data_IF_731847805930
#
_entry.id   IF_731847805930
#
_cell.length_a   1.000
_cell.length_b   1.000
_cell.length_c   1.000
_cell.angle_alpha   90.00
_cell.angle_beta   90.00
_cell.angle_gamma   90.00
#
_symmetry.space_group_name_H-M   'P 1'
#
loop_
_entity.id
_entity.type
_entity.pdbx_description
1 polymer ?
#
# COMPACT_ATOMS: atom_id res chain seq x y z
N UNK A 1 -19.25 67.97 0.59
CA UNK A 1 -19.25 66.83 1.64
C UNK A 1 -18.83 65.98 1.20
N UNK A 2 -17.67 64.67 1.24
CA UNK A 2 -17.38 64.36 2.50
C UNK A 2 -18.53 63.26 3.06
N UNK A 3 -18.57 62.39 2.91
CA UNK A 3 -17.27 60.83 3.46
C UNK A 3 -17.14 59.44 2.94
N UNK A 4 -16.35 59.21 2.43
CA UNK A 4 -15.99 57.97 3.17
C UNK A 4 -16.48 56.92 2.50
N UNK A 5 -16.76 55.31 1.68
CA UNK A 5 -15.57 54.97 1.35
C UNK A 5 -15.00 53.66 2.42
N UNK A 6 -15.39 52.03 1.89
CA UNK A 6 -14.65 51.12 2.35
C UNK A 6 -15.62 50.32 3.44
N UNK A 7 -15.83 49.03 3.74
CA UNK A 7 -15.50 47.66 4.15
C UNK A 7 -16.20 46.76 3.73
N UNK A 8 -16.48 45.40 3.74
CA UNK A 8 -15.22 44.62 3.48
C UNK A 8 -15.20 43.22 2.61
N UNK A 9 -14.75 42.62 1.74
CA UNK A 9 -15.12 41.25 1.87
C UNK A 9 -15.04 40.30 2.70
N UNK A 10 -16.03 39.75 2.45
CA UNK A 10 -16.70 38.25 3.56
C UNK A 10 -17.43 37.45 3.20
N UNK A 11 -17.22 36.24 2.56
CA UNK A 11 -16.67 35.24 2.80
C UNK A 11 -16.97 34.07 1.45
N UNK A 12 -16.11 34.06 0.04
CA UNK A 12 -15.57 32.39 0.14
C UNK A 12 -16.58 31.13 0.73
N UNK A 13 -16.69 30.45 -0.82
CA UNK A 13 -17.41 29.37 -0.89
C UNK A 13 -17.89 28.88 0.40
N UNK A 14 -19.18 28.47 -0.16
CA UNK A 14 -19.89 27.01 0.21
C UNK A 14 -19.47 25.91 -0.54
N UNK A 15 -18.22 25.93 -0.98
CA UNK A 15 -18.07 24.78 -1.21
C UNK A 15 -17.77 24.11 -0.42
N UNK A 16 -17.65 22.56 -0.38
CA UNK A 16 -17.06 21.31 0.34
C UNK A 16 -17.35 21.08 1.85
N UNK A 17 -18.49 21.26 2.18
CA UNK A 17 -18.56 20.42 3.31
C UNK A 17 -19.96 19.26 3.29
N UNK A 18 -20.47 19.48 2.36
CA UNK A 18 -21.37 17.47 1.96
C UNK A 18 -20.42 16.41 1.20
N UNK A 19 -19.05 16.57 1.57
CA UNK A 19 -18.07 15.40 0.82
C UNK A 19 -17.24 14.84 2.21
N UNK A 20 -18.33 15.21 4.07
CA UNK A 20 -17.64 13.99 4.89
C UNK A 20 -18.79 13.13 4.41
N UNK A 21 -18.22 12.08 3.44
CA UNK A 21 -19.00 10.82 3.66
C UNK A 21 -18.58 10.16 4.68
N UNK A 22 -18.99 10.04 5.73
CA UNK A 22 -18.84 8.91 6.64
C UNK A 22 -18.25 7.47 5.91
N UNK A 23 -16.73 7.70 6.43
CA UNK A 23 -15.77 6.10 5.80
C UNK A 23 -17.08 5.00 6.76
N UNK A 24 -17.59 4.39 5.63
CA UNK A 24 -18.61 3.22 6.65
C UNK A 24 -17.82 2.46 7.14
N UNK A 25 -18.38 2.44 8.58
CA UNK A 25 -17.76 1.32 9.75
C UNK A 25 -17.17 0.40 9.17
N UNK A 26 -17.83 0.04 8.27
CA UNK A 26 -17.15 -1.35 7.24
C UNK A 26 -15.78 -0.97 7.28
N UNK A 27 -14.79 -0.08 6.84
CA UNK A 27 -13.39 0.30 6.49
C UNK A 27 -12.35 0.19 7.62
N UNK A 28 -13.13 0.30 8.72
CA UNK A 28 -12.32 0.38 10.14
C UNK A 28 -12.15 -1.24 10.64
N UNK A 29 -13.27 -1.69 10.45
CA UNK A 29 -13.33 -3.38 10.63
C UNK A 29 -12.42 -4.15 9.36
N UNK A 30 -11.86 -3.54 8.22
CA UNK A 30 -11.07 -4.52 7.31
C UNK A 30 -9.90 -4.38 7.90
N UNK A 31 -9.27 -3.43 8.40
CA UNK A 31 -7.83 -3.38 8.98
C UNK A 31 -7.81 -4.14 9.85
N UNK A 32 -8.89 -4.59 10.84
CA UNK A 32 -8.61 -5.38 12.21
C UNK A 32 -9.40 -7.28 11.28
N UNK A 33 -9.70 -7.40 10.25
CA UNK A 33 -10.22 -8.78 9.95
C UNK A 33 -9.26 -9.19 9.34
N UNK A 34 -7.78 -8.00 9.04
CA UNK A 34 -6.43 -8.86 8.60
C UNK A 34 -6.13 -8.42 8.89
N UNK A 35 -5.69 -7.78 10.67
CA UNK A 35 -5.00 -8.19 11.47
C UNK A 35 -5.29 -9.44 11.82
N UNK A 36 -6.26 -9.80 12.06
CA UNK A 36 -6.60 -11.38 12.84
C UNK A 36 -6.36 -12.20 11.68
N UNK A 37 -6.51 -12.23 10.54
CA UNK A 37 -5.88 -12.69 9.13
C UNK A 37 -4.59 -13.00 9.41
N UNK A 38 -3.29 -12.51 9.62
CA UNK A 38 -1.83 -12.26 9.77
C UNK A 38 -1.70 -12.92 11.10
N UNK A 39 -2.86 -13.19 12.06
CA UNK A 39 -2.09 -13.80 12.82
C UNK A 39 -2.73 -15.40 12.72
N UNK A 40 -3.57 -15.98 11.95
CA UNK A 40 -4.35 -17.04 12.00
C UNK A 40 -2.82 -17.83 11.65
N UNK A 41 -2.95 -19.12 12.41
CA UNK A 41 -2.35 -20.72 11.84
C UNK A 41 -2.18 -21.44 10.56
N UNK A 42 -2.70 -20.67 9.69
CA UNK A 42 -3.23 -20.98 8.64
C UNK A 42 -2.49 -20.26 7.09
N UNK A 43 -1.44 -21.00 6.62
CA UNK A 43 -0.50 -20.09 5.74
C UNK A 43 -1.64 -19.68 4.45
N UNK A 44 -2.39 -20.21 3.89
CA UNK A 44 -3.55 -19.75 3.10
C UNK A 44 -4.54 -18.44 3.46
N UNK A 45 -4.55 -18.66 4.50
CA UNK A 45 -5.41 -17.08 5.30
C UNK A 45 -4.27 -16.25 5.30
N UNK A 46 -3.13 -16.70 6.07
CA UNK A 46 -2.12 -15.24 6.53
C UNK A 46 -2.03 -14.24 4.49
N UNK A 47 -1.69 -15.81 4.13
CA UNK A 47 -1.10 -14.96 2.59
C UNK A 47 -2.33 -14.16 2.40
N UNK A 48 -4.16 -14.82 1.98
CA UNK A 48 -4.98 -14.30 1.40
C UNK A 48 -4.97 -12.53 2.31
N UNK A 49 -4.39 -12.33 3.93
CA UNK A 49 -4.63 -11.35 4.43
C UNK A 49 -3.25 -9.99 4.34
N UNK A 50 -2.20 -10.87 3.94
CA UNK A 50 -0.76 -10.10 3.19
C UNK A 50 -1.46 -9.08 1.79
N UNK A 51 -2.34 -10.10 0.56
CA UNK A 51 -2.69 -9.30 -0.20
C UNK A 51 -3.65 -8.63 -0.13
N UNK A 52 -4.71 -9.00 0.91
CA UNK A 52 -5.70 -7.78 1.12
C UNK A 52 -5.33 -6.35 1.92
N UNK A 53 -4.24 -6.89 2.78
CA UNK A 53 -3.84 -5.82 3.17
C UNK A 53 -3.02 -4.55 2.18
N UNK A 54 -2.34 -4.96 0.86
CA UNK A 54 -1.85 -4.28 -0.06
C UNK A 54 -2.56 -3.66 -0.93
N UNK A 55 -4.09 -3.82 -0.99
CA UNK A 55 -4.87 -3.94 -1.93
C UNK A 55 -5.62 -2.44 -1.17
N UNK A 56 -5.44 -2.54 0.00
CA UNK A 56 -6.19 -2.11 1.22
C UNK A 56 -5.42 -0.70 1.57
N UNK A 57 -4.29 -0.88 1.74
CA UNK A 57 -3.09 0.10 1.60
C UNK A 57 -2.95 1.08 0.37
N UNK A 58 -3.22 0.27 -1.25
CA UNK A 58 -3.17 0.94 -2.51
C UNK A 58 -5.02 2.24 -2.65
N UNK A 59 -5.91 1.18 -2.35
CA UNK A 59 -7.30 1.80 -2.36
C UNK A 59 -7.35 3.10 -1.39
N UNK A 60 -6.80 2.55 0.37
CA UNK A 60 -7.10 3.84 0.75
C UNK A 60 -5.47 4.44 1.58
N UNK A 61 -4.47 5.26 0.79
CA UNK A 61 -2.96 5.28 0.96
C UNK A 61 -2.91 6.34 2.35
N UNK A 62 -4.25 6.65 2.63
CA UNK A 62 -4.27 7.75 4.17
C UNK A 62 -4.48 6.85 5.33
N UNK A 63 -5.10 5.95 5.37
CA UNK A 63 -4.92 5.17 6.11
C UNK A 63 -3.97 4.68 7.11
N UNK A 64 -3.58 4.59 8.68
CA UNK A 64 -2.52 3.81 10.02
C UNK A 64 -2.22 2.68 9.22
N UNK A 65 -1.70 2.13 9.03
CA UNK A 65 -1.03 0.50 9.12
C UNK A 65 0.03 0.02 9.49
N UNK A 66 0.37 1.24 10.88
CA UNK A 66 1.64 0.78 11.63
C UNK A 66 1.70 -0.36 12.49
N UNK A 67 0.61 -0.90 12.87
CA UNK A 67 0.61 -1.86 13.66
C UNK A 67 0.84 -3.28 12.40
N UNK A 68 0.11 -2.85 11.32
CA UNK A 68 0.02 -4.24 9.81
C UNK A 68 1.62 -4.22 9.65
N UNK A 69 2.58 -3.49 9.57
CA UNK A 69 3.64 -3.45 8.87
C UNK A 69 4.68 -3.83 10.10
N UNK A 70 4.50 -3.92 11.39
CA UNK A 70 5.25 -4.57 12.55
C UNK A 70 4.74 -5.81 12.85
N UNK A 71 3.63 -6.76 11.98
CA UNK A 71 2.90 -7.64 12.09
C UNK A 71 3.42 -8.27 10.96
N UNK A 72 3.98 -7.78 9.72
CA UNK A 72 4.16 -8.32 8.43
C UNK A 72 5.83 -8.30 8.61
N UNK A 73 6.87 -7.58 8.80
CA UNK A 73 8.24 -7.29 9.76
C UNK A 73 7.90 -9.07 10.67
N UNK A 74 7.49 -9.11 11.51
CA UNK A 74 7.30 -10.32 12.50
C UNK A 74 7.15 -11.67 11.78
N UNK A 75 6.10 -11.34 10.92
CA UNK A 75 5.95 -12.63 9.70
C UNK A 75 7.53 -13.18 8.73
N UNK A 76 7.94 -11.53 8.78
CA UNK A 76 9.30 -12.43 7.73
C UNK A 76 10.31 -12.85 8.63
N UNK A 77 10.30 -13.07 9.88
CA UNK A 77 11.47 -13.23 10.71
C UNK A 77 10.80 -15.14 11.65
N UNK A 78 9.46 -15.19 11.66
CA UNK A 78 9.18 -16.07 12.64
C UNK A 78 8.53 -17.34 11.91
N UNK A 79 7.85 -16.65 10.52
CA UNK A 79 7.05 -17.96 10.06
C UNK A 79 7.85 -18.91 9.38
N UNK A 80 7.43 -20.17 9.75
CA UNK A 80 8.17 -21.14 9.09
C UNK A 80 8.29 -21.20 7.57
N UNK A 81 7.22 -21.06 6.88
CA UNK A 81 6.92 -20.94 5.32
C UNK A 81 7.61 -20.16 4.56
N UNK A 82 8.89 -20.44 3.80
CA UNK A 82 9.98 -19.58 3.39
C UNK A 82 8.68 -18.53 2.51
N UNK A 83 7.71 -19.23 1.71
CA UNK A 83 7.28 -18.21 0.69
C UNK A 83 6.00 -17.36 1.13
N UNK A 84 5.96 -17.10 2.90
CA UNK A 84 5.05 -16.64 3.87
C UNK A 84 5.98 -14.83 3.62
N UNK A 85 7.36 -16.15 4.33
CA UNK A 85 8.38 -14.70 4.78
C UNK A 85 8.33 -13.88 3.57
N UNK A 86 8.66 -14.19 2.47
CA UNK A 86 9.04 -13.32 1.57
C UNK A 86 8.45 -12.45 1.08
N UNK A 87 6.37 -12.42 1.18
CA UNK A 87 5.27 -12.16 1.00
C UNK A 87 5.08 -11.02 1.65
N UNK A 88 5.36 -11.12 2.99
CA UNK A 88 5.38 -10.65 4.26
C UNK A 88 6.25 -9.31 3.76
N UNK A 89 7.82 -9.78 3.67
CA UNK A 89 8.85 -9.12 3.75
C UNK A 89 8.20 -7.92 2.66
N UNK A 90 7.74 -8.59 0.88
CA UNK A 90 7.08 -7.21 0.22
C UNK A 90 6.50 -6.63 0.84
N UNK A 91 5.19 -7.17 1.28
CA UNK A 91 4.16 -5.93 2.00
C UNK A 91 4.81 -5.27 2.96
N UNK A 92 5.27 -5.57 4.04
CA UNK A 92 5.64 -4.57 4.41
C UNK A 92 6.52 -3.36 3.92
N UNK A 93 7.84 -3.77 2.67
CA UNK A 93 8.16 -2.53 2.22
C UNK A 93 7.17 -1.81 1.58
N UNK A 94 6.39 -2.66 1.02
CA UNK A 94 5.20 -1.83 0.39
C UNK A 94 4.35 -0.64 1.18
N UNK A 95 3.89 -1.19 2.32
CA UNK A 95 3.45 -0.08 2.98
C UNK A 95 4.25 0.75 3.67
N UNK A 96 5.32 0.48 4.05
CA UNK A 96 6.24 1.80 4.50
C UNK A 96 6.80 2.43 3.93
N UNK A 97 6.84 2.39 2.29
CA UNK A 97 7.89 3.09 1.72
C UNK A 97 6.70 2.76 -0.01
N UNK A 98 6.14 3.42 0.09
CA UNK A 98 5.01 2.76 -1.23
C UNK A 98 5.02 4.02 -2.27
N UNK A 99 6.12 4.81 -2.19
CA UNK A 99 6.67 5.47 -2.88
C UNK A 99 7.93 5.05 -3.96
N UNK A 100 8.38 3.73 -3.45
CA UNK A 100 9.22 3.01 -4.11
C UNK A 100 8.58 2.05 -5.31
N UNK A 101 6.78 1.81 -4.96
CA UNK A 101 6.38 0.75 -6.11
C UNK A 101 5.35 1.90 -6.76
N UNK A 102 5.34 2.75 -7.02
CA UNK A 102 4.82 3.64 -8.21
C UNK A 102 4.64 2.80 -9.33
N UNK A 103 5.50 2.27 -9.79
CA UNK A 103 5.05 1.25 -11.30
C UNK A 103 3.77 0.10 -10.80
N UNK A 104 3.26 0.25 -9.22
CA UNK A 104 1.96 -0.65 -8.77
C UNK A 104 0.22 -0.15 -9.38
N UNK A 105 0.26 0.32 -10.20
CA UNK A 105 -1.85 0.91 -10.48
C UNK A 105 -2.45 0.50 -9.79
N UNK A 106 -3.46 1.19 -9.69
CA UNK A 106 -5.41 0.39 -9.42
C UNK A 106 -5.61 -0.16 -10.81
N UNK A 107 -5.75 -1.82 -11.14
CA UNK A 107 -6.22 -2.43 -11.89
C UNK A 107 -5.26 -3.47 -12.71
N UNK A 108 -3.94 -2.70 -12.40
CA UNK A 108 -2.94 -3.82 -13.16
C UNK A 108 -3.17 -5.49 -12.60
N UNK A 109 -4.06 -5.86 -11.66
CA UNK A 109 -4.12 -7.19 -11.29
C UNK A 109 -5.83 -7.18 -11.00
N UNK A 110 -6.11 -8.55 -11.41
CA UNK A 110 -7.27 -9.19 -11.08
C UNK A 110 -7.65 -9.12 -9.48
N UNK A 111 -6.40 -10.19 -8.90
CA UNK A 111 -6.53 -10.93 -7.59
C UNK A 111 -5.18 -10.49 -6.96
N UNK A 112 -4.86 -11.05 -5.81
CA UNK A 112 -3.54 -11.80 -5.29
C UNK A 112 -2.97 -12.10 -6.16
N UNK A 113 -2.94 -13.30 -6.46
CA UNK A 113 -1.88 -14.28 -7.32
C UNK A 113 -1.42 -13.08 -8.38
N UNK A 114 -2.13 -12.50 -9.02
CA UNK A 114 -1.81 -11.78 -10.31
C UNK A 114 -1.01 -10.45 -9.73
N UNK A 115 -1.54 -10.44 -8.44
CA UNK A 115 -0.61 -9.04 -7.63
C UNK A 115 1.37 -9.59 -7.51
N UNK A 116 1.28 -10.85 -6.70
CA UNK A 116 2.54 -11.31 -6.84
C UNK A 116 3.38 -11.85 -8.40
N UNK A 117 2.30 -12.30 -9.00
CA UNK A 117 3.27 -12.67 -10.40
C UNK A 117 3.67 -11.61 -10.92
N UNK A 118 2.76 -10.46 -11.26
CA UNK A 118 3.57 -9.01 -11.79
C UNK A 118 4.79 -8.48 -10.93
N UNK A 119 4.28 -8.80 -9.45
CA UNK A 119 5.45 -8.21 -8.63
C UNK A 119 6.81 -8.67 -8.85
N UNK A 120 6.83 -9.80 -9.35
CA UNK A 120 7.47 -11.04 -9.53
C UNK A 120 8.32 -11.04 -10.65
N UNK A 121 7.36 -10.38 -12.06
CA UNK A 121 7.93 -10.51 -12.83
C UNK A 121 8.75 -9.31 -13.30
N UNK A 122 8.52 -7.94 -12.29
CA UNK A 122 8.79 -7.24 -12.29
C UNK A 122 10.30 -7.08 -11.53
N UNK A 123 10.65 -7.65 -10.81
CA UNK A 123 11.80 -7.92 -9.95
C UNK A 123 12.85 -8.63 -10.53
N UNK A 124 12.39 -9.73 -11.78
CA UNK A 124 12.95 -10.05 -12.72
C UNK A 124 13.71 -9.34 -13.64
N UNK A 125 12.46 -8.16 -13.93
CA UNK A 125 13.02 -7.63 -15.11
C UNK A 125 14.14 -6.48 -14.58
N UNK A 126 14.00 -5.92 -12.95
CA UNK A 126 15.23 -5.13 -12.71
C UNK A 126 16.16 -5.63 -12.65
N UNK A 127 16.42 -7.05 -11.91
CA UNK A 127 17.51 -7.39 -12.12
C UNK A 127 18.40 -7.76 -13.08
N UNK A 128 17.63 -8.32 -14.04
CA UNK A 128 17.82 -8.73 -15.69
C UNK A 128 18.61 -7.33 -16.51
N UNK A 129 18.02 -5.84 -15.93
CA UNK A 129 18.76 -4.76 -16.49
C UNK A 129 19.87 -4.03 -15.55
N UNK A 130 20.03 -4.63 -14.37
CA UNK A 130 21.25 -4.28 -13.24
C UNK A 130 21.96 -5.53 -13.69
N UNK A 131 22.12 -6.79 -14.47
CA UNK A 131 23.34 -7.57 -14.87
C UNK A 131 23.72 -7.14 -16.24
N UNK A 132 22.68 -6.66 -17.38
CA UNK A 132 23.15 -5.94 -18.37
C UNK A 132 23.80 -4.98 -18.41
N UNK A 133 23.50 -3.82 -17.79
CA UNK A 133 24.07 -2.73 -17.28
C UNK A 133 25.49 -2.96 -16.84
N UNK A 134 25.85 -3.69 -15.70
CA UNK A 134 27.31 -4.36 -15.04
C UNK A 134 27.82 -4.99 -16.23
N UNK A 135 27.11 -5.48 -17.29
CA UNK A 135 28.46 -5.91 -18.43
C UNK A 135 28.68 -4.92 -19.35
N UNK A 136 28.17 -3.83 -19.45
CA UNK A 136 28.80 -2.41 -20.41
C UNK A 136 29.76 -1.88 -19.67
N UNK A 137 29.90 -1.67 -18.14
CA UNK A 137 30.76 -1.04 -17.24
C UNK A 137 32.35 -1.64 -17.37
N UNK A 138 32.06 -3.08 -17.23
CA UNK A 138 33.35 -4.26 -17.43
C UNK A 138 33.71 -4.15 -18.42
N UNK A 139 33.47 -3.57 -19.93
CA UNK A 139 34.16 -3.40 -21.42
C UNK A 139 34.77 -2.42 -21.75
N UNK A 140 35.17 -1.44 -20.58
CA UNK A 140 35.98 -0.08 -20.64
C UNK A 140 37.19 -0.39 -19.88
#
# INVERSE_FOLDING_TARGET
MKKMLTIAAIVLITGTFALAQDVPKSLDNATQNYMMGLNHHNNGVIESAITNVMLLKLYHPEKDFSDIAEKLDALTIENPDKMIRLKAFIAANYIKHPERFNWIEKGDYEDAVAFFEMYSAKLKEMNYNLQKGSQITATK
#
